data_IF_046425533705
#
_entry.id   IF_046425533705
#
_cell.length_a   1.000
_cell.length_b   1.000
_cell.length_c   1.000
_cell.angle_alpha   90.00
_cell.angle_beta   90.00
_cell.angle_gamma   90.00
#
_symmetry.space_group_name_H-M   'P 1'
#
loop_
_entity.id
_entity.type
_entity.pdbx_description
1 polymer ?
#
# COMPACT_ATOMS: atom_id res chain seq x y z
N UNK A 1 -22.93 31.32 -58.17
CA UNK A 1 -23.32 30.47 -57.45
C UNK A 1 -22.45 29.20 -56.98
N UNK A 2 -21.40 29.00 -57.69
CA UNK A 2 -20.59 27.90 -56.93
C UNK A 2 -20.05 27.96 -55.96
N UNK A 3 -19.32 29.09 -55.92
CA UNK A 3 -18.15 29.94 -54.28
C UNK A 3 -19.24 30.16 -53.64
N UNK A 4 -20.47 30.28 -53.54
CA UNK A 4 -21.25 30.41 -52.35
C UNK A 4 -21.60 29.17 -51.79
N UNK A 5 -21.89 28.07 -52.51
CA UNK A 5 -22.15 26.72 -52.23
C UNK A 5 -20.67 26.03 -51.50
N UNK A 6 -20.09 26.66 -51.94
CA UNK A 6 -18.25 25.89 -51.32
C UNK A 6 -18.19 26.58 -50.27
N UNK A 7 -18.41 27.98 -49.84
CA UNK A 7 -18.45 28.63 -48.58
C UNK A 7 -19.24 28.20 -47.28
N UNK A 8 -20.33 27.97 -47.88
CA UNK A 8 -21.12 27.37 -46.57
C UNK A 8 -20.65 25.66 -46.74
N UNK A 9 -20.64 25.24 -47.07
CA UNK A 9 -19.93 23.69 -46.77
C UNK A 9 -19.10 23.59 -46.45
N UNK A 10 -18.29 24.38 -46.59
CA UNK A 10 -16.84 24.52 -45.54
C UNK A 10 -17.35 25.02 -44.19
N UNK A 11 -17.55 26.12 -44.43
CA UNK A 11 -18.47 26.54 -42.82
C UNK A 11 -19.33 25.17 -41.78
N UNK A 12 -20.25 24.69 -42.98
CA UNK A 12 -20.96 23.39 -42.21
C UNK A 12 -19.91 22.60 -41.41
N UNK A 13 -18.79 22.03 -42.31
CA UNK A 13 -18.09 20.73 -42.00
C UNK A 13 -17.57 21.81 -40.91
N UNK A 14 -16.76 22.66 -40.78
CA UNK A 14 -15.83 23.21 -39.09
C UNK A 14 -16.42 23.34 -37.85
N UNK A 15 -17.53 23.26 -38.33
CA UNK A 15 -18.70 23.25 -37.06
C UNK A 15 -19.02 21.55 -36.69
N UNK A 16 -19.97 21.30 -37.62
CA UNK A 16 -20.50 19.69 -37.48
C UNK A 16 -19.29 18.41 -38.03
N UNK A 17 -18.24 19.26 -38.17
CA UNK A 17 -17.32 17.53 -38.41
C UNK A 17 -18.06 17.10 -39.78
N UNK A 18 -19.19 16.88 -40.29
CA UNK A 18 -19.29 15.98 -41.39
C UNK A 18 -19.93 16.97 -42.52
N UNK A 19 -19.61 16.57 -43.93
CA UNK A 19 -20.26 17.26 -44.93
C UNK A 19 -21.86 16.90 -45.37
N UNK A 20 -22.22 17.70 -45.55
CA UNK A 20 -24.07 18.17 -46.02
C UNK A 20 -24.16 17.14 -46.56
N UNK A 21 -25.53 16.63 -47.26
CA UNK A 21 -25.95 16.05 -48.25
C UNK A 21 -26.44 17.65 -49.41
N UNK A 22 -26.17 16.94 -50.58
CA UNK A 22 -26.20 17.57 -51.46
C UNK A 22 -27.86 18.06 -51.64
N UNK A 23 -28.50 17.32 -51.19
CA UNK A 23 -30.20 18.63 -51.36
C UNK A 23 -30.26 18.87 -49.86
N UNK A 24 -29.49 18.70 -48.57
CA UNK A 24 -29.76 19.67 -48.24
C UNK A 24 -28.92 21.15 -48.29
N UNK A 25 -27.62 20.81 -49.02
CA UNK A 25 -27.17 22.14 -49.19
C UNK A 25 -27.49 22.77 -50.08
N UNK A 26 -28.46 22.52 -50.99
CA UNK A 26 -28.90 23.12 -52.11
C UNK A 26 -30.02 23.59 -51.75
N UNK A 27 -30.89 23.31 -50.79
CA UNK A 27 -31.85 23.86 -49.69
C UNK A 27 -31.42 24.87 -48.67
N UNK A 28 -30.15 24.89 -48.31
CA UNK A 28 -30.07 26.17 -47.17
C UNK A 28 -29.37 27.13 -48.35
N UNK A 29 -29.19 27.25 -49.69
CA UNK A 29 -28.55 27.65 -50.82
C UNK A 29 -29.18 28.55 -51.44
N UNK A 30 -30.07 28.18 -51.70
CA UNK A 30 -32.09 28.36 -52.08
C UNK A 30 -32.87 29.09 -51.40
N UNK A 31 -32.94 28.86 -50.17
CA UNK A 31 -33.87 29.42 -49.20
C UNK A 31 -33.14 30.85 -48.34
N UNK A 32 -31.82 31.23 -48.34
CA UNK A 32 -31.05 32.05 -48.12
C UNK A 32 -30.80 32.42 -46.47
N UNK A 33 -31.73 31.00 -45.80
CA UNK A 33 -32.07 30.93 -44.51
C UNK A 33 -30.34 30.06 -43.75
N UNK A 34 -29.09 30.21 -44.32
CA UNK A 34 -28.00 29.66 -43.73
C UNK A 34 -27.76 30.31 -42.25
N UNK A 35 -28.11 31.70 -41.94
CA UNK A 35 -27.72 31.89 -40.52
C UNK A 35 -28.40 31.26 -39.43
N UNK A 36 -29.59 31.23 -39.98
CA UNK A 36 -30.72 30.12 -38.57
C UNK A 36 -30.52 28.90 -38.76
N UNK A 37 -30.14 28.33 -39.91
CA UNK A 37 -29.74 26.47 -39.51
C UNK A 37 -28.25 26.49 -39.13
N UNK A 38 -27.32 27.18 -39.39
CA UNK A 38 -26.06 27.33 -38.36
C UNK A 38 -26.17 27.81 -37.23
N UNK A 39 -26.94 28.78 -36.81
CA UNK A 39 -27.09 29.13 -35.30
C UNK A 39 -27.85 27.52 -34.34
N UNK A 40 -28.90 26.80 -35.35
CA UNK A 40 -29.50 25.68 -34.87
C UNK A 40 -28.54 24.81 -34.45
N UNK A 41 -27.51 24.28 -35.62
CA UNK A 41 -26.74 23.39 -35.58
C UNK A 41 -25.74 23.48 -34.44
N UNK A 42 -25.17 25.08 -34.28
CA UNK A 42 -24.35 25.53 -33.32
C UNK A 42 -24.87 25.10 -31.98
N UNK A 43 -25.83 24.88 -31.82
CA UNK A 43 -27.11 25.20 -30.60
C UNK A 43 -26.98 23.61 -30.28
N UNK A 44 -27.40 22.45 -31.35
CA UNK A 44 -27.66 21.20 -31.21
C UNK A 44 -25.99 20.74 -30.77
N UNK A 45 -25.23 21.02 -31.60
CA UNK A 45 -23.92 20.08 -31.02
C UNK A 45 -23.04 21.18 -30.04
N UNK A 46 -23.34 22.35 -29.29
CA UNK A 46 -22.71 22.79 -27.80
C UNK A 46 -23.56 21.94 -26.99
N UNK A 47 -24.37 21.10 -27.28
CA UNK A 47 -25.47 20.15 -26.35
C UNK A 47 -24.61 19.11 -25.98
N UNK A 48 -24.52 18.38 -27.31
CA UNK A 48 -23.88 17.35 -27.24
C UNK A 48 -22.54 17.19 -26.59
N UNK A 49 -21.16 18.09 -26.93
CA UNK A 49 -20.41 18.54 -26.54
C UNK A 49 -20.15 18.72 -24.64
N UNK A 50 -21.18 19.30 -24.02
CA UNK A 50 -21.49 19.46 -23.07
C UNK A 50 -21.65 18.26 -22.24
N UNK A 51 -22.44 17.54 -23.10
CA UNK A 51 -22.93 16.27 -22.01
C UNK A 51 -21.87 15.48 -22.18
N UNK A 52 -21.33 15.02 -23.33
CA UNK A 52 -19.58 14.15 -23.56
C UNK A 52 -18.37 14.86 -22.89
N UNK A 53 -18.37 16.15 -21.84
CA UNK A 53 -17.77 16.39 -21.11
C UNK A 53 -18.54 15.99 -19.58
N UNK A 54 -19.52 16.61 -19.21
CA UNK A 54 -20.24 15.93 -18.32
C UNK A 54 -20.13 14.83 -18.13
N UNK A 55 -19.81 13.90 -18.89
CA UNK A 55 -20.11 12.09 -18.90
C UNK A 55 -18.54 12.29 -18.74
N UNK A 56 -17.71 12.63 -18.77
CA UNK A 56 -16.31 12.51 -18.32
C UNK A 56 -15.77 12.90 -17.04
N UNK A 57 -16.61 14.17 -16.85
CA UNK A 57 -16.75 14.61 -15.17
C UNK A 57 -16.53 13.30 -14.44
N UNK A 58 -18.25 12.80 -14.58
CA UNK A 58 -18.64 11.62 -14.44
C UNK A 58 -17.92 10.54 -14.02
N UNK A 59 -17.36 10.27 -14.88
CA UNK A 59 -16.69 9.32 -14.72
C UNK A 59 -15.09 9.27 -13.84
N UNK A 60 -15.03 10.56 -14.05
CA UNK A 60 -13.29 10.83 -13.50
C UNK A 60 -13.80 11.06 -11.62
N UNK A 61 -15.09 11.28 -11.27
CA UNK A 61 -15.93 11.85 -9.97
C UNK A 61 -15.91 10.32 -9.42
N UNK A 62 -16.39 9.05 -10.32
CA UNK A 62 -16.58 8.04 -9.42
C UNK A 62 -15.13 7.45 -9.40
N UNK A 63 -14.43 7.38 -10.22
CA UNK A 63 -12.87 6.88 -10.44
C UNK A 63 -12.01 7.43 -8.72
N UNK A 64 -12.49 8.89 -8.57
CA UNK A 64 -11.90 9.16 -7.23
C UNK A 64 -12.73 9.03 -6.23
N UNK A 65 -14.10 8.58 -6.12
CA UNK A 65 -14.89 7.92 -4.92
C UNK A 65 -14.24 6.53 -4.43
N UNK A 66 -13.99 5.48 -5.54
CA UNK A 66 -13.35 4.41 -5.95
C UNK A 66 -11.84 4.84 -4.74
N UNK A 67 -11.25 5.29 -5.20
CA UNK A 67 -9.85 5.82 -4.63
C UNK A 67 -10.31 6.36 -3.51
N UNK A 68 -11.37 7.03 -2.89
CA UNK A 68 -11.52 7.64 -1.30
C UNK A 68 -11.91 6.17 -0.54
N UNK A 69 -12.79 5.37 -1.04
CA UNK A 69 -13.14 3.93 -0.63
C UNK A 69 -11.57 2.98 -0.39
N UNK A 70 -11.17 2.81 -1.31
CA UNK A 70 -10.05 2.09 -1.46
C UNK A 70 -8.87 2.68 0.10
N UNK A 71 -8.73 4.02 -0.14
CA UNK A 71 -7.93 4.92 0.76
C UNK A 71 -8.27 4.64 2.49
N UNK A 72 -9.92 4.80 2.60
CA UNK A 72 -10.27 4.29 3.78
C UNK A 72 -10.32 3.16 4.45
N UNK A 73 -10.59 2.00 3.46
CA UNK A 73 -10.00 0.65 4.01
C UNK A 73 -8.53 0.23 3.86
N UNK A 74 -7.45 1.00 3.40
CA UNK A 74 -6.22 1.11 3.59
C UNK A 74 -5.56 1.72 5.41
N UNK A 75 -6.46 3.04 5.54
CA UNK A 75 -6.49 3.33 6.87
C UNK A 75 -6.85 2.13 7.93
N UNK A 76 -7.47 1.85 7.97
CA UNK A 76 -8.28 0.64 8.31
C UNK A 76 -7.47 -0.10 9.06
N UNK A 77 -6.71 -0.97 7.90
CA UNK A 77 -5.76 -2.19 7.74
C UNK A 77 -4.41 -1.60 8.49
N UNK A 78 -4.01 -0.31 8.12
CA UNK A 78 -3.25 0.71 9.45
C UNK A 78 -3.28 0.52 10.49
N UNK A 79 -4.40 0.75 11.03
CA UNK A 79 -5.34 0.99 12.49
C UNK A 79 -5.03 -0.78 13.39
N UNK A 80 -5.69 -1.39 12.41
CA UNK A 80 -5.97 -3.04 12.97
C UNK A 80 -4.01 -3.03 13.10
N UNK A 81 -3.33 -2.53 12.25
CA UNK A 81 -2.06 -2.94 12.20
C UNK A 81 -1.13 -2.55 13.32
N UNK A 82 -1.75 -1.58 13.89
CA UNK A 82 -0.84 -0.94 15.01
C UNK A 82 -1.92 -1.66 16.34
N UNK A 83 -2.72 -1.97 16.31
CA UNK A 83 -3.11 -2.93 17.30
C UNK A 83 -2.36 -4.12 17.56
N UNK A 84 -2.14 -5.08 16.55
CA UNK A 84 -1.53 -6.01 16.44
C UNK A 84 -0.42 -5.74 16.64
N UNK A 85 0.59 -4.56 16.09
CA UNK A 85 1.96 -4.46 16.88
C UNK A 85 2.16 -4.13 18.40
N UNK A 86 1.46 -3.30 18.63
CA UNK A 86 1.22 -3.25 20.06
C UNK A 86 0.79 -4.25 21.04
N UNK A 87 0.29 -4.98 20.58
CA UNK A 87 0.05 -6.65 21.25
C UNK A 87 1.12 -7.61 21.38
N UNK A 88 1.78 -7.31 19.79
CA UNK A 88 3.02 -8.46 19.71
C UNK A 88 4.07 -8.01 20.81
N UNK A 89 4.36 -6.64 21.10
CA UNK A 89 5.26 -5.66 22.48
C UNK A 89 4.86 -6.80 23.92
N UNK A 90 4.22 -7.15 24.19
CA UNK A 90 4.20 -7.88 25.30
C UNK A 90 4.86 -9.45 25.01
N UNK A 91 4.72 -9.60 24.31
CA UNK A 91 5.58 -11.37 23.77
C UNK A 91 6.95 -10.74 23.44
N UNK A 92 7.55 -9.53 22.67
CA UNK A 92 8.68 -9.61 22.35
C UNK A 92 9.43 -9.46 24.09
N UNK A 93 8.69 -8.64 25.26
CA UNK A 93 9.08 -8.98 26.37
C UNK A 93 9.00 -9.96 27.32
N UNK A 94 8.84 -11.07 26.72
CA UNK A 94 9.27 -12.16 27.30
C UNK A 94 9.86 -13.25 26.91
N UNK A 95 10.07 -12.64 25.69
CA UNK A 95 11.28 -13.61 24.71
C UNK A 95 12.89 -12.93 25.47
N UNK A 96 12.55 -11.49 25.59
CA UNK A 96 14.14 -10.76 26.13
C UNK A 96 13.65 -11.33 27.45
N UNK A 97 13.33 -11.26 28.57
CA UNK A 97 13.29 -11.84 29.83
C UNK A 97 13.37 -13.59 29.77
N UNK A 98 12.87 -14.42 28.78
CA UNK A 98 14.28 -15.55 29.07
C UNK A 98 15.03 -15.73 28.56
N UNK A 99 15.33 -14.97 27.41
CA UNK A 99 16.70 -14.97 26.79
C UNK A 99 18.12 -14.58 28.22
N UNK A 100 17.48 -13.41 28.80
CA UNK A 100 18.07 -12.66 29.89
C UNK A 100 17.97 -13.97 30.97
N UNK A 101 17.26 -14.32 31.30
CA UNK A 101 16.99 -15.40 32.18
C UNK A 101 17.97 -16.69 31.93
N UNK A 102 17.84 -16.98 30.80
CA UNK A 102 19.02 -18.72 30.66
C UNK A 102 20.33 -18.23 30.32
N UNK A 103 20.50 -16.44 29.89
CA UNK A 103 21.98 -15.91 30.41
C UNK A 103 22.66 -16.09 31.90
N UNK A 104 21.39 -15.64 32.33
CA UNK A 104 21.91 -15.75 33.62
C UNK A 104 21.77 -17.18 34.66
N UNK A 105 21.29 -18.29 34.34
CA UNK A 105 21.62 -19.54 34.62
C UNK A 105 22.41 -20.20 34.22
N UNK A 106 23.33 -19.98 32.45
CA UNK A 106 24.38 -20.42 32.39
C UNK A 106 25.30 -19.94 32.66
N UNK A 107 25.42 -18.74 33.53
CA UNK A 107 26.52 -17.65 34.11
C UNK A 107 26.54 -18.15 35.44
N UNK A 108 25.18 -18.65 36.18
CA UNK A 108 25.68 -19.23 37.67
C UNK A 108 25.72 -20.30 37.89
N UNK A 109 25.82 -20.90 36.78
CA UNK A 109 25.58 -22.54 36.53
C UNK A 109 27.56 -22.86 36.23
N UNK A 110 28.07 -21.69 35.22
CA UNK A 110 29.82 -22.15 35.26
C UNK A 110 30.13 -21.51 36.77
N UNK A 111 29.54 -20.54 37.24
CA UNK A 111 29.98 -20.51 38.46
C UNK A 111 30.61 -21.40 39.44
N UNK A 112 29.00 -22.17 39.40
CA UNK A 112 28.58 -23.50 40.52
C UNK A 112 29.46 -24.57 40.26
N UNK A 113 29.78 -24.88 38.73
CA UNK A 113 30.93 -25.77 38.42
C UNK A 113 32.43 -25.38 38.25
N UNK A 114 32.85 -24.28 38.27
CA UNK A 114 34.37 -23.44 38.50
C UNK A 114 34.42 -23.68 40.07
N UNK A 115 33.63 -23.67 41.31
CA UNK A 115 33.77 -23.66 42.56
C UNK A 115 33.72 -25.64 42.77
N UNK A 116 32.83 -26.25 42.69
CA UNK A 116 33.05 -27.60 42.51
C UNK A 116 34.23 -28.24 42.08
N UNK A 117 34.64 -27.89 40.95
CA UNK A 117 36.29 -28.56 40.89
C UNK A 117 36.76 -27.54 41.56
N UNK A 118 37.47 -26.87 42.29
CA UNK A 118 37.41 -26.05 43.67
C UNK A 118 37.69 -26.96 44.39
N UNK A 119 36.58 -27.14 45.03
CA UNK A 119 35.97 -28.29 45.94
C UNK A 119 36.76 -29.49 45.46
N UNK A 120 36.48 -30.32 44.58
CA UNK A 120 36.65 -31.83 43.96
C UNK A 120 38.95 -31.82 44.60
N UNK A 121 39.28 -30.74 43.61
CA UNK A 121 40.88 -30.81 44.22
C UNK A 121 41.18 -30.61 45.04
N UNK A 122 40.29 -30.18 46.37
CA UNK A 122 40.91 -29.95 47.59
C UNK A 122 40.54 -31.13 48.25
N UNK A 123 39.64 -31.81 48.37
CA UNK A 123 38.73 -33.28 48.48
C UNK A 123 39.75 -34.45 48.47
N UNK A 124 40.24 -34.35 47.25
CA UNK A 124 41.20 -35.61 46.71
C UNK A 124 42.29 -35.74 47.95
N UNK A 125 42.89 -34.42 47.89
CA UNK A 125 44.40 -33.86 48.68
C UNK A 125 43.84 -34.49 50.42
N UNK A 126 42.89 -33.80 50.62
CA UNK A 126 42.52 -34.22 52.14
C UNK A 126 42.13 -35.81 52.50
N UNK A 127 41.98 -36.54 51.57
CA UNK A 127 41.30 -37.90 51.27
C UNK A 127 43.14 -38.86 51.40
N UNK A 128 43.77 -38.53 50.57
CA UNK A 128 45.24 -38.80 50.25
C UNK A 128 45.81 -38.48 51.99
N UNK A 129 45.67 -37.59 52.18
CA UNK A 129 45.82 -37.36 53.69
C UNK A 129 45.66 -38.38 54.21
N UNK A 130 44.39 -37.98 54.74
CA UNK A 130 43.31 -39.26 55.28
C UNK A 130 43.75 -41.04 55.08
N UNK A 131 44.16 -41.33 54.04
CA UNK A 131 44.49 -42.47 53.93
C UNK A 131 45.80 -43.26 53.82
N UNK A 132 46.66 -42.08 54.52
CA UNK A 132 48.07 -42.02 54.63
C UNK A 132 48.33 -42.12 56.51
N UNK A 133 47.40 -41.66 56.53
CA UNK A 133 47.37 -41.42 58.24
C UNK A 133 46.77 -42.67 58.36
N UNK A 134 45.77 -43.13 58.26
CA UNK A 134 45.13 -44.34 58.47
C UNK A 134 45.79 -45.48 58.15
N UNK A 135 46.86 -45.66 57.14
CA UNK A 135 47.85 -46.54 57.35
C UNK A 135 48.60 -46.89 57.83
N UNK A 136 49.64 -45.44 58.50
CA UNK A 136 50.28 -45.27 59.52
C UNK A 136 50.19 -46.11 61.37
N UNK A 137 48.79 -45.84 61.46
CA UNK A 137 48.14 -45.93 62.15
C UNK A 137 47.96 -47.94 62.27
N UNK A 138 48.05 -48.56 61.19
CA UNK A 138 47.18 -49.61 61.74
C UNK A 138 49.12 -50.55 61.27
N UNK A 139 49.80 -49.84 61.11
CA UNK A 139 51.19 -50.46 61.04
C UNK A 139 51.67 -50.02 62.30
N UNK A 140 51.53 -49.01 62.79
CA UNK A 140 52.25 -49.35 64.27
C UNK A 140 51.46 -50.17 65.20
#
# INVERSE_FOLDING_TARGET
MGEYRDTVQRRLYNITGEYADEDTLEKIVSTGESENILQKAIQEQGRGRILETIHEIQERHDAVKEIERSLLELHQVFLDMAVLVEAQGEQLNNIEYNVANASNYVEHGTKQLYTAKKHQKRSRKWMCIGIILLLILILI
#
